data_IF_706744366577
#
_entry.id   IF_706744366577
#
_cell.length_a   1.000
_cell.length_b   1.000
_cell.length_c   1.000
_cell.angle_alpha   90.00
_cell.angle_beta   90.00
_cell.angle_gamma   90.00
#
_symmetry.space_group_name_H-M   'P 1'
#
loop_
_entity.id
_entity.type
_entity.pdbx_description
1 polymer ?
#
# COMPACT_ATOMS: atom_id res chain seq x y z
N UNK A 1 21.78 -11.50 1.84
CA UNK A 1 20.43 -10.77 0.44
C UNK A 1 19.25 -10.40 1.29
N UNK A 2 18.58 -9.47 0.94
CA UNK A 2 17.44 -9.79 2.02
C UNK A 2 16.47 -10.15 0.40
N UNK A 3 15.30 -10.64 0.44
CA UNK A 3 14.24 -10.71 0.11
C UNK A 3 12.81 -10.10 0.98
N UNK A 4 11.89 -9.63 -0.08
CA UNK A 4 10.48 -9.21 0.50
C UNK A 4 9.47 -10.38 0.00
N UNK A 5 8.80 -10.89 0.34
CA UNK A 5 7.41 -11.30 0.08
C UNK A 5 6.20 -10.23 -0.35
N UNK A 6 5.74 -10.26 -1.25
CA UNK A 6 4.97 -9.38 -1.58
C UNK A 6 3.76 -9.50 -1.84
N UNK A 7 2.53 -9.42 -0.65
CA UNK A 7 1.12 -9.61 -1.51
C UNK A 7 0.43 -8.57 -2.55
N UNK A 8 -0.24 -9.04 -3.21
CA UNK A 8 -0.61 -8.44 -4.65
C UNK A 8 -1.94 -8.57 -3.90
N UNK A 9 -3.21 -7.41 -4.65
CA UNK A 9 -4.24 -7.68 -4.20
C UNK A 9 -4.98 -8.25 -5.76
N UNK A 10 -4.53 -9.92 -5.60
CA UNK A 10 -5.09 -10.49 -6.70
C UNK A 10 -5.12 -12.07 -6.40
N UNK A 11 -6.22 -12.89 -7.09
CA UNK A 11 -6.42 -14.11 -6.45
C UNK A 11 -5.58 -15.30 -6.58
N UNK A 12 -4.32 -14.96 -5.76
CA UNK A 12 -3.40 -16.16 -5.71
C UNK A 12 -2.66 -16.53 -4.43
N UNK A 13 -2.94 -18.11 -3.95
CA UNK A 13 -2.59 -18.97 -3.22
C UNK A 13 -1.57 -18.19 -1.89
N UNK A 14 -1.06 -16.70 -2.06
CA UNK A 14 0.20 -16.64 -1.26
C UNK A 14 0.78 -14.90 -1.75
N UNK A 15 2.08 -14.68 -1.08
CA UNK A 15 3.47 -13.85 -1.77
C UNK A 15 3.88 -14.31 -2.40
N UNK A 16 4.41 -13.39 -3.20
CA UNK A 16 5.60 -14.10 -4.15
C UNK A 16 6.67 -13.34 -3.66
N UNK A 17 8.12 -13.87 -3.59
CA UNK A 17 9.23 -13.65 -3.35
C UNK A 17 9.88 -12.60 -4.60
N UNK A 18 10.53 -11.77 -4.03
CA UNK A 18 11.41 -10.42 -4.95
C UNK A 18 12.29 -9.80 -3.81
N UNK A 19 13.17 -9.58 -5.08
CA UNK A 19 14.68 -9.39 -4.35
C UNK A 19 14.22 -7.84 -3.87
N UNK A 20 15.10 -7.50 -2.62
CA UNK A 20 14.77 -5.99 -2.08
C UNK A 20 16.52 -5.74 -2.56
N UNK A 21 16.29 -4.48 -3.34
CA UNK A 21 17.60 -3.75 -3.81
C UNK A 21 18.50 -3.45 -2.66
N UNK A 22 19.53 -3.13 -2.38
CA UNK A 22 20.43 -2.71 -1.55
C UNK A 22 19.78 -1.19 -1.10
N UNK A 23 19.45 -0.92 -2.44
CA UNK A 23 19.32 0.88 -2.42
C UNK A 23 18.13 1.20 -2.14
N UNK A 24 16.94 0.11 -1.72
CA UNK A 24 15.85 0.27 -1.27
C UNK A 24 15.92 -0.49 0.00
N UNK A 25 14.72 0.69 1.49
CA UNK A 25 14.92 0.11 2.49
C UNK A 25 13.49 -0.09 2.48
N UNK A 26 12.56 -1.40 2.67
CA UNK A 26 10.98 -1.30 3.05
C UNK A 26 11.60 -2.42 4.14
N UNK A 27 9.77 -1.93 4.73
CA UNK A 27 9.14 -2.51 6.02
C UNK A 27 8.39 -3.15 5.55
N UNK A 28 8.16 -4.68 6.70
CA UNK A 28 6.57 -4.31 6.25
C UNK A 28 5.35 -3.98 6.67
N UNK A 29 4.72 -4.12 5.65
CA UNK A 29 3.74 -3.07 5.37
C UNK A 29 3.51 -2.02 4.49
N UNK A 30 4.99 -1.71 4.03
CA UNK A 30 4.96 -0.45 3.12
C UNK A 30 4.49 -1.28 1.88
N UNK A 31 3.72 -0.50 0.90
CA UNK A 31 3.55 -0.20 0.12
C UNK A 31 4.72 -0.52 -1.12
N UNK A 32 4.92 -1.43 -2.37
CA UNK A 32 5.57 -1.61 -2.76
C UNK A 32 5.44 -1.62 -4.84
N UNK A 33 5.96 -1.33 -5.43
CA UNK A 33 5.60 -1.85 -6.88
C UNK A 33 6.51 -2.90 -7.36
N UNK A 34 5.79 -4.12 -8.04
CA UNK A 34 6.94 -4.71 -8.21
C UNK A 34 6.03 -5.55 -9.54
N UNK A 35 7.00 -5.95 -10.52
CA UNK A 35 6.12 -6.97 -11.54
C UNK A 35 5.66 -8.14 -11.33
N UNK A 36 4.74 -8.37 -12.03
CA UNK A 36 3.53 -9.46 -11.85
C UNK A 36 3.56 -9.88 -13.49
N UNK A 37 4.39 -10.88 -14.22
CA UNK A 37 4.22 -11.08 -15.23
C UNK A 37 4.85 -10.16 -16.32
N UNK A 38 4.14 -9.18 -17.14
CA UNK A 38 4.50 -8.11 -17.91
C UNK A 38 4.08 -6.58 -17.48
N UNK A 39 3.52 -6.83 -16.22
CA UNK A 39 2.81 -5.35 -15.41
C UNK A 39 3.41 -5.04 -14.76
N UNK A 40 3.89 -4.04 -13.74
CA UNK A 40 3.77 -3.38 -12.73
C UNK A 40 2.52 -3.19 -12.17
N UNK A 41 2.80 -3.87 -10.66
CA UNK A 41 1.79 -3.94 -10.14
C UNK A 41 2.06 -3.17 -8.29
N UNK A 42 0.87 -2.87 -7.89
CA UNK A 42 1.37 -2.37 -6.26
C UNK A 42 0.63 -3.47 -5.35
N UNK A 43 2.04 -3.74 -4.48
CA UNK A 43 1.14 -4.70 -3.91
C UNK A 43 1.96 -4.47 -2.03
N UNK A 44 2.24 -5.44 -1.04
CA UNK A 44 2.42 -5.08 0.30
C UNK A 44 3.35 -5.67 0.73
N UNK A 45 4.24 -5.32 1.26
CA UNK A 45 5.32 -6.20 1.69
C UNK A 45 5.15 -6.69 3.11
N UNK A 46 4.72 -8.48 2.92
CA UNK A 46 3.60 -9.15 3.90
C UNK A 46 5.26 -9.83 4.77
N UNK A 47 6.22 -10.00 4.46
CA UNK A 47 7.89 -10.58 5.31
C UNK A 47 8.59 -10.23 4.52
N UNK A 48 10.05 -10.02 4.92
CA UNK A 48 10.98 -9.97 4.63
C UNK A 48 11.89 -11.42 5.09
N UNK A 49 12.67 -11.71 4.55
CA UNK A 49 13.72 -12.83 4.67
C UNK A 49 14.82 -12.89 4.05
N UNK A 50 15.96 -13.04 4.86
CA UNK A 50 17.01 -13.36 4.50
C UNK A 50 17.50 -14.41 3.48
N UNK A 51 18.13 -14.10 2.55
CA UNK A 51 18.17 -15.41 1.26
C UNK A 51 19.59 -15.31 1.46
N UNK A 52 20.23 -16.88 0.65
CA UNK A 52 21.48 -17.27 0.37
C UNK A 52 21.92 -16.44 -0.84
N UNK A 53 21.31 -15.74 -1.93
CA UNK A 53 20.83 -15.11 -3.22
C UNK A 53 20.83 -16.15 -4.06
N UNK A 54 20.77 -17.26 -4.17
CA UNK A 54 21.13 -18.37 -4.86
C UNK A 54 19.41 -18.53 -5.80
N UNK A 55 18.61 -17.69 -5.66
CA UNK A 55 17.64 -18.00 -6.27
C UNK A 55 17.38 -16.69 -8.04
N UNK A 56 16.83 -16.63 -8.44
CA UNK A 56 16.75 -15.77 -9.62
C UNK A 56 15.34 -15.04 -9.36
N UNK A 57 15.22 -14.12 -8.45
CA UNK A 57 14.11 -13.17 -8.23
C UNK A 57 14.24 -12.33 -9.05
N UNK A 58 12.77 -11.33 -9.12
CA UNK A 58 12.87 -10.48 -9.77
C UNK A 58 13.04 -8.63 -8.90
N UNK A 59 13.50 -7.99 -9.26
CA UNK A 59 13.42 -7.11 -8.12
C UNK A 59 12.29 -6.03 -7.79
N UNK A 60 12.60 -5.64 -6.63
CA UNK A 60 11.31 -4.54 -6.40
C UNK A 60 11.38 -3.18 -7.06
N UNK A 61 10.35 -2.84 -7.44
CA UNK A 61 10.97 -1.14 -8.50
C UNK A 61 10.86 -0.36 -7.86
N UNK A 62 10.34 -0.27 -6.64
CA UNK A 62 9.47 1.20 -6.10
C UNK A 62 9.12 0.76 -4.81
N UNK A 63 8.91 2.07 -3.67
CA UNK A 63 8.49 1.68 -2.49
C UNK A 63 7.68 2.82 -2.73
N UNK A 64 6.18 2.35 -2.75
CA UNK A 64 5.37 3.57 -2.86
C UNK A 64 5.01 4.58 -1.19
N UNK A 65 5.67 5.94 -1.24
CA UNK A 65 5.83 6.43 -0.33
C UNK A 65 4.59 7.16 0.19
N UNK A 66 3.95 6.70 0.94
CA UNK A 66 2.47 6.84 1.32
C UNK A 66 2.09 5.79 2.80
N UNK A 67 1.73 6.17 3.71
CA UNK A 67 1.37 5.41 5.35
C UNK A 67 1.55 3.98 5.41
N UNK A 68 2.33 3.00 5.59
CA UNK A 68 2.44 1.64 5.65
C UNK A 68 0.83 0.74 6.44
N UNK A 69 0.70 -0.68 5.89
CA UNK A 69 -0.31 -0.93 6.72
C UNK A 69 0.62 -1.39 8.11
N UNK A 70 -0.81 -1.40 9.27
CA UNK A 70 -0.29 -1.76 10.71
C UNK A 70 -0.08 -3.29 10.18
N UNK A 71 0.79 -3.55 11.69
CA UNK A 71 1.05 -4.91 12.15
C UNK A 71 -0.18 -5.25 12.48
N UNK A 72 -1.52 -4.74 13.09
CA UNK A 72 -2.92 -5.19 13.15
C UNK A 72 -3.34 -5.35 11.55
N UNK A 73 -3.40 -4.24 11.02
CA UNK A 73 -4.21 -4.23 9.35
C UNK A 73 -3.83 -5.81 8.83
N UNK A 74 -1.97 -6.52 8.69
CA UNK A 74 -1.97 -7.38 8.57
C UNK A 74 -2.43 -8.65 8.90
N UNK A 75 -2.19 -8.82 10.30
CA UNK A 75 -3.09 -9.69 11.49
C UNK A 75 -4.77 -9.92 11.01
N UNK A 76 -4.78 -8.68 10.72
CA UNK A 76 -6.65 -8.77 10.43
C UNK A 76 -6.80 -9.70 8.91
N UNK A 77 -6.56 -9.06 7.71
CA UNK A 77 -5.96 -9.54 6.58
C UNK A 77 -6.22 -11.22 6.48
N UNK A 78 -4.58 -11.70 7.62
CA UNK A 78 -4.30 -13.16 7.36
C UNK A 78 -5.03 -13.70 8.13
N UNK A 79 -5.75 -13.33 9.11
CA UNK A 79 -7.09 -13.86 9.92
C UNK A 79 -8.88 -13.92 9.19
N UNK A 80 -8.79 -13.27 8.26
CA UNK A 80 -9.88 -12.81 7.51
C UNK A 80 -10.13 -14.04 6.54
N UNK A 81 -8.90 -14.06 5.70
CA UNK A 81 -8.95 -14.88 4.60
C UNK A 81 -9.09 -16.54 5.09
N UNK A 82 -8.20 -16.90 6.21
CA UNK A 82 -8.59 -18.08 6.75
C UNK A 82 -9.61 -18.17 7.32
N UNK A 83 -10.51 -17.24 7.82
CA UNK A 83 -11.73 -17.57 8.33
C UNK A 83 -12.86 -17.73 7.15
N UNK A 84 -12.63 -16.84 5.82
CA UNK A 84 -13.36 -17.18 4.95
C UNK A 84 -13.04 -18.23 3.65
N UNK A 85 -11.60 -18.68 4.13
CA UNK A 85 -11.30 -19.99 3.11
C UNK A 85 -10.63 -19.15 1.75
N UNK A 86 -10.31 -17.64 1.76
CA UNK A 86 -10.00 -17.52 0.82
C UNK A 86 -8.54 -17.08 0.51
N UNK A 87 -8.12 -16.62 -0.94
CA UNK A 87 -6.92 -16.01 -0.68
C UNK A 87 -6.98 -14.88 -0.29
N UNK A 88 -5.29 -14.54 1.32
CA UNK A 88 -5.37 -13.22 1.07
C UNK A 88 -5.00 -12.05 0.27
N UNK A 89 -4.67 -12.65 -0.79
CA UNK A 89 -4.91 -11.03 -1.56
C UNK A 89 -6.34 -10.60 -2.14
N UNK A 90 -7.04 -11.72 -2.19
CA UNK A 90 -8.58 -10.94 -2.11
C UNK A 90 -8.83 -9.99 -1.36
N UNK A 91 -9.07 -10.38 0.35
CA UNK A 91 -8.87 -9.14 1.22
C UNK A 91 -8.26 -8.03 1.16
N UNK A 92 -7.05 -8.46 0.85
CA UNK A 92 -5.89 -6.98 0.61
C UNK A 92 -6.31 -6.11 -0.26
N UNK A 93 -7.19 -6.72 -1.90
CA UNK A 93 -7.99 -6.17 -2.81
C UNK A 93 -9.21 -5.63 -1.84
N UNK A 94 -9.73 -5.85 -1.35
CA UNK A 94 -10.91 -5.46 -0.42
C UNK A 94 -10.34 -3.93 0.20
N UNK A 95 -9.41 -3.80 1.03
CA UNK A 95 -8.72 -2.86 1.72
C UNK A 95 -8.11 -1.97 0.59
N UNK A 96 -7.62 -2.29 -0.30
CA UNK A 96 -6.81 -1.74 -1.27
C UNK A 96 -8.39 -0.59 -2.06
N UNK A 97 -9.74 -0.76 -1.71
CA UNK A 97 -10.11 -0.71 -2.94
C UNK A 97 -10.60 0.76 -3.53
N UNK A 98 -9.74 1.51 -2.58
CA UNK A 98 -9.51 2.84 -3.10
C UNK A 98 -8.03 3.16 -3.15
N UNK A 99 -7.32 3.18 -4.33
CA UNK A 99 -6.09 3.97 -4.27
C UNK A 99 -5.98 4.91 -4.44
N UNK A 100 -6.70 5.85 -4.22
CA UNK A 100 -6.77 7.41 -3.82
C UNK A 100 -6.45 7.79 -2.75
N UNK A 101 -6.82 6.82 -1.69
CA UNK A 101 -6.80 6.90 -0.36
C UNK A 101 -5.25 6.72 -0.14
N UNK A 102 -4.48 5.91 -0.89
CA UNK A 102 -2.87 6.08 -0.26
C UNK A 102 -2.15 7.60 -0.61
N UNK A 103 -2.73 8.16 -1.96
CA UNK A 103 -2.00 9.60 -1.80
C UNK A 103 -2.23 10.55 -0.97
N UNK A 104 -1.20 11.57 -0.98
CA UNK A 104 -1.52 12.46 -0.20
C UNK A 104 -2.86 13.33 -0.20
N UNK A 105 -3.25 13.69 0.45
CA UNK A 105 -4.91 14.37 0.60
C UNK A 105 -4.75 15.53 -0.24
N UNK A 106 -5.41 15.72 -1.35
CA UNK A 106 -5.30 17.00 -1.83
C UNK A 106 -5.51 18.34 -1.42
N UNK A 107 -4.86 19.41 -1.71
CA UNK A 107 -4.97 20.64 -1.03
C UNK A 107 -6.14 21.18 -1.25
N UNK A 108 -6.92 21.56 -0.46
CA UNK A 108 -8.41 22.52 -0.46
C UNK A 108 -8.06 23.76 0.00
N UNK A 109 -8.58 24.55 -1.06
CA UNK A 109 -8.51 26.08 -0.59
C UNK A 109 -9.86 26.19 0.25
N UNK A 110 -9.54 26.29 2.02
CA UNK A 110 -10.84 27.14 2.69
C UNK A 110 -10.95 28.43 2.88
N UNK A 111 -12.08 28.80 2.32
CA UNK A 111 -12.43 30.21 2.93
C UNK A 111 -12.63 30.07 4.28
N UNK A 112 -11.91 31.52 5.28
CA UNK A 112 -12.47 31.70 6.18
C UNK A 112 -12.81 33.07 6.43
N UNK A 113 -13.34 33.68 7.53
CA UNK A 113 -13.99 34.75 7.45
C UNK A 113 -12.31 35.56 8.19
N UNK A 114 -12.02 36.89 7.52
CA UNK A 114 -11.02 37.53 7.24
C UNK A 114 -11.24 38.41 9.15
N UNK A 115 -12.10 38.63 9.81
CA UNK A 115 -12.86 39.16 11.05
C UNK A 115 -13.11 40.60 10.26
N UNK A 116 -12.37 40.94 9.15
CA UNK A 116 -12.85 42.36 8.87
C UNK A 116 -14.42 42.17 8.46
N UNK A 117 -15.03 42.44 8.61
CA UNK A 117 -16.62 42.61 7.91
C UNK A 117 -16.99 43.89 7.43
N UNK A 118 -17.54 43.70 6.41
CA UNK A 118 -17.82 44.78 4.86
C UNK A 118 -18.63 46.09 6.10
N UNK A 119 -18.66 46.91 6.06
CA UNK A 119 -19.57 47.86 6.68
C UNK A 119 -21.10 48.11 6.67
N UNK A 120 -21.38 47.28 4.97
CA UNK A 120 -22.67 46.87 4.77
C UNK A 120 -22.85 45.66 4.05
N UNK A 121 -23.51 44.80 5.04
CA UNK A 121 -23.88 43.09 4.13
C UNK A 121 -25.08 42.90 3.98
N UNK A 122 -24.71 42.80 2.29
CA UNK A 122 -26.55 42.83 1.78
C UNK A 122 -27.03 41.77 1.32
N UNK A 123 -28.30 41.61 1.94
CA UNK A 123 -28.78 40.17 2.53
C UNK A 123 -28.61 38.90 1.15
N UNK A 124 -28.22 37.65 1.73
CA UNK A 124 -28.15 36.92 0.77
C UNK A 124 -29.43 36.14 0.45
N UNK A 125 -29.57 36.22 -0.78
CA UNK A 125 -31.03 35.70 -1.19
C UNK A 125 -30.65 33.90 -1.55
#
# INVERSE_FOLDING_TARGET
>A
MKNAQVLFPVNVPGAFDYRLPAELTAKVGDFVFAPIGKQMKLGVVWNIVEDDGQRALKDIAQIKLTRPLSADMLKFIDWTARYNCVSPGLVLRMVMRSYKALDPSPMVTQFSPSGNLPAKMSAAR
#
